data_IF_380655841418
#
_entry.id   IF_380655841418
#
_cell.length_a   1.000
_cell.length_b   1.000
_cell.length_c   1.000
_cell.angle_alpha   90.00
_cell.angle_beta   90.00
_cell.angle_gamma   90.00
#
_symmetry.space_group_name_H-M   'P 1'
#
loop_
_entity.id
_entity.type
_entity.pdbx_description
1 polymer ?
#
# COMPACT_ATOMS: atom_id res chain seq x y z
N UNK A 1 10.08 1.59 -24.45
CA UNK A 1 8.46 1.74 -24.18
C UNK A 1 8.77 0.70 -22.66
N UNK A 2 8.77 1.30 -21.53
CA UNK A 2 8.60 0.52 -20.15
C UNK A 2 6.55 -0.49 -20.87
N UNK A 3 6.87 -1.75 -20.79
CA UNK A 3 6.02 -2.14 -20.96
C UNK A 3 5.28 -2.85 -20.03
N UNK A 4 3.89 -1.62 -19.55
CA UNK A 4 2.58 -1.90 -19.31
C UNK A 4 2.30 -3.39 -18.86
N UNK A 5 2.82 -4.22 -17.84
CA UNK A 5 2.59 -5.36 -17.54
C UNK A 5 1.00 -5.61 -18.05
N UNK A 6 0.29 -6.21 -18.99
CA UNK A 6 -0.98 -6.65 -19.59
C UNK A 6 -1.37 -7.56 -18.46
N UNK A 7 -2.18 -6.79 -17.51
CA UNK A 7 -2.82 -7.25 -16.89
C UNK A 7 -3.49 -6.83 -15.31
N UNK A 8 -2.85 -5.31 -14.45
CA UNK A 8 -2.60 -4.99 -13.37
C UNK A 8 -3.79 -3.74 -13.88
N UNK A 9 -4.52 -3.13 -14.99
CA UNK A 9 -5.06 -2.17 -14.70
C UNK A 9 -6.90 -2.40 -14.46
N UNK A 10 -7.67 -1.88 -13.76
CA UNK A 10 -8.68 -1.70 -13.22
C UNK A 10 -9.17 -3.00 -12.13
N UNK A 11 -7.52 -3.97 -11.27
CA UNK A 11 -7.58 -4.29 -10.51
C UNK A 11 -7.77 -3.82 -9.37
N UNK A 12 -8.84 -4.39 -8.24
CA UNK A 12 -8.80 -4.06 -6.98
C UNK A 12 -8.07 -5.03 -5.77
N UNK A 13 -7.45 -4.02 -5.13
CA UNK A 13 -6.61 -4.52 -3.73
C UNK A 13 -7.64 -4.21 -2.54
N UNK A 14 -7.11 -5.22 -1.90
CA UNK A 14 -8.15 -4.70 -0.61
C UNK A 14 -6.96 -4.56 0.61
N UNK A 15 -7.18 -3.58 1.54
CA UNK A 15 -6.39 -3.09 2.64
C UNK A 15 -6.98 -3.69 4.11
N UNK A 16 -6.69 -4.56 4.59
CA UNK A 16 -7.14 -5.53 5.74
C UNK A 16 -6.84 -5.43 6.96
N UNK A 17 -7.28 -5.11 8.09
CA UNK A 17 -6.84 -5.36 9.43
C UNK A 17 -7.29 -6.03 10.05
N UNK A 18 -6.65 -7.49 10.71
CA UNK A 18 -7.61 -8.10 11.59
C UNK A 18 -8.38 -8.86 11.03
N UNK A 19 -8.67 -8.76 9.95
CA UNK A 19 -9.78 -8.97 8.97
C UNK A 19 -11.23 -8.41 8.86
N UNK A 20 -11.09 -6.56 8.90
CA UNK A 20 -11.83 -5.85 8.93
C UNK A 20 -11.24 -4.99 7.57
N UNK A 21 -12.25 -4.75 6.66
CA UNK A 21 -11.86 -4.02 5.29
C UNK A 21 -11.67 -2.52 5.64
N UNK A 22 -10.42 -2.43 5.38
CA UNK A 22 -10.04 -0.61 5.82
C UNK A 22 -10.23 0.12 4.10
N UNK A 23 -9.65 -0.47 3.48
CA UNK A 23 -10.08 0.56 2.31
C UNK A 23 -9.73 -0.70 1.12
N UNK A 24 -10.12 0.27 0.33
CA UNK A 24 -9.48 -0.74 -1.52
C UNK A 24 -8.55 0.26 -2.23
N UNK A 25 -7.78 -0.22 -3.06
CA UNK A 25 -6.96 0.58 -4.26
C UNK A 25 -7.73 0.02 -5.51
N UNK A 26 -8.27 0.63 -6.46
CA UNK A 26 -8.87 0.67 -8.01
C UNK A 26 -7.44 1.08 -8.91
N UNK A 27 -6.66 -0.17 -8.69
CA UNK A 27 -5.41 0.33 -10.13
C UNK A 27 -5.76 0.71 -11.29
N UNK A 28 -5.63 2.08 -11.25
CA UNK A 28 -6.09 2.85 -12.94
C UNK A 28 -4.65 2.85 -13.47
N UNK A 29 -3.22 2.80 -13.11
CA UNK A 29 -2.17 2.88 -13.65
C UNK A 29 -1.14 1.91 -12.95
N UNK A 30 -0.03 1.66 -14.01
CA UNK A 30 1.01 0.86 -13.32
C UNK A 30 2.46 1.01 -13.88
N UNK A 31 2.96 1.44 -12.81
CA UNK A 31 4.52 2.62 -13.58
C UNK A 31 5.39 1.13 -12.62
N UNK A 32 5.50 -0.26 -13.26
CA UNK A 32 6.45 -0.65 -12.76
C UNK A 32 8.06 -0.28 -12.23
N UNK A 33 8.20 -0.61 -10.67
CA UNK A 33 7.51 -1.71 -9.75
C UNK A 33 6.63 -0.99 -9.27
N UNK A 34 5.89 0.27 -9.48
CA UNK A 34 4.61 0.82 -8.75
C UNK A 34 3.53 0.57 -9.35
N UNK A 35 2.54 0.07 -8.49
CA UNK A 35 1.11 0.49 -9.27
C UNK A 35 0.37 1.97 -8.51
N UNK A 36 -0.54 2.45 -8.84
CA UNK A 36 -0.98 3.89 -8.52
C UNK A 36 -2.42 3.57 -8.98
N UNK A 37 -3.30 4.32 -8.27
CA UNK A 37 -4.88 4.18 -8.23
C UNK A 37 -5.43 4.78 -7.38
N UNK A 38 -7.04 5.16 -7.64
CA UNK A 38 -7.86 5.46 -6.87
C UNK A 38 -8.65 4.74 -5.21
N UNK A 39 -7.83 5.27 -4.31
CA UNK A 39 -7.97 4.53 -2.92
C UNK A 39 -9.71 4.87 -2.52
N UNK A 40 -10.06 3.65 -2.24
CA UNK A 40 -11.32 3.94 -1.58
C UNK A 40 -11.49 3.51 -0.50
N UNK A 41 -11.46 4.44 0.79
CA UNK A 41 -11.02 4.82 2.35
C UNK A 41 -12.42 4.39 2.94
N UNK A 42 -12.51 2.80 3.59
CA UNK A 42 -13.71 2.83 4.22
C UNK A 42 -13.57 3.40 5.68
N UNK A 43 -15.05 2.33 6.49
CA UNK A 43 -15.58 3.75 7.96
C UNK A 43 -14.15 3.50 8.85
N UNK A 44 -13.38 1.98 8.54
CA UNK A 44 -12.15 1.65 9.58
C UNK A 44 -11.00 2.59 9.09
N UNK A 45 -10.74 3.09 7.76
CA UNK A 45 -9.08 4.03 7.14
C UNK A 45 -9.15 5.02 7.94
N UNK A 46 -9.98 5.88 8.77
CA UNK A 46 -10.19 7.19 9.63
C UNK A 46 -8.99 7.24 10.79
N UNK A 47 -8.94 5.89 11.13
CA UNK A 47 -8.21 5.57 12.21
C UNK A 47 -6.61 5.65 12.08
N UNK A 48 -6.20 5.01 10.82
CA UNK A 48 -5.10 4.56 10.25
C UNK A 48 -4.58 5.79 9.22
N UNK A 49 -5.28 6.61 8.78
CA UNK A 49 -5.06 7.36 7.51
C UNK A 49 -4.33 8.81 8.57
N UNK A 50 -4.03 9.02 9.17
CA UNK A 50 -2.70 9.84 9.99
C UNK A 50 -1.38 8.82 9.89
N UNK A 51 -1.24 7.66 10.20
CA UNK A 51 -0.40 7.05 10.51
C UNK A 51 0.37 6.72 8.44
N UNK A 52 -0.65 6.88 7.55
CA UNK A 52 -0.10 6.96 6.13
C UNK A 52 0.12 8.50 5.43
N UNK A 53 -0.20 9.57 5.99
CA UNK A 53 -0.18 10.22 5.84
C UNK A 53 1.13 11.08 6.64
N UNK A 54 1.24 10.71 7.80
CA UNK A 54 2.51 10.93 8.47
C UNK A 54 4.03 10.42 8.12
N UNK A 55 3.91 8.93 7.77
CA UNK A 55 4.86 8.16 6.88
C UNK A 55 5.15 9.07 5.29
N UNK A 56 4.25 9.35 4.62
CA UNK A 56 4.27 10.16 3.17
C UNK A 56 4.85 12.08 3.72
N UNK A 57 4.48 12.43 4.95
CA UNK A 57 5.23 13.83 5.25
C UNK A 57 7.08 13.57 5.42
N UNK A 58 7.01 12.43 6.27
CA UNK A 58 8.54 11.90 6.78
C UNK A 58 9.48 11.85 4.98
N UNK A 59 8.75 11.54 4.61
CA UNK A 59 9.15 10.75 2.99
C UNK A 59 9.11 11.93 2.21
N UNK A 60 9.09 13.36 2.41
CA UNK A 60 8.13 14.68 1.76
C UNK A 60 9.32 15.38 2.35
N UNK A 61 9.89 15.30 3.14
CA UNK A 61 10.62 16.16 4.28
C UNK A 61 12.37 16.66 3.52
N UNK A 62 12.26 18.19 3.43
CA UNK A 62 13.09 18.74 2.08
C UNK A 62 14.83 18.48 2.71
N UNK A 63 14.71 18.90 3.97
CA UNK A 63 16.11 18.74 4.60
C UNK A 63 16.86 17.81 4.87
N UNK A 64 16.26 16.44 5.18
CA UNK A 64 16.82 15.33 5.74
C UNK A 64 15.53 14.02 6.05
N UNK A 65 15.23 13.38 5.21
CA UNK A 65 14.17 12.57 5.71
C UNK A 65 14.72 11.39 6.94
N UNK A 66 13.87 11.26 7.66
CA UNK A 66 14.20 10.54 9.33
C UNK A 66 13.58 9.12 8.45
N UNK A 67 14.54 8.26 7.99
CA UNK A 67 14.24 7.01 7.30
C UNK A 67 13.60 6.29 8.88
N UNK A 68 14.79 6.48 9.32
CA UNK A 68 14.10 5.35 10.99
C UNK A 68 12.84 5.26 11.38
N UNK A 69 12.65 7.12 11.35
CA UNK A 69 10.68 6.96 11.72
C UNK A 69 10.16 6.59 10.70
N UNK A 70 10.30 6.71 9.60
CA UNK A 70 9.45 6.18 8.19
C UNK A 70 9.68 4.70 8.49
N UNK A 71 10.72 4.16 8.68
CA UNK A 71 10.59 2.71 9.09
C UNK A 71 9.78 1.90 9.96
N UNK A 72 9.83 2.64 11.35
CA UNK A 72 9.07 2.49 12.38
C UNK A 72 7.17 2.37 11.78
N UNK A 73 7.03 3.62 11.45
CA UNK A 73 5.85 4.23 10.54
C UNK A 73 5.18 3.19 10.10
N UNK A 74 6.37 2.49 8.91
CA UNK A 74 6.33 1.37 7.84
C UNK A 74 5.67 0.12 8.30
N UNK A 75 6.62 -0.10 9.14
CA UNK A 75 6.68 -1.66 10.35
C UNK A 75 5.17 -1.92 10.91
N UNK A 76 5.09 -0.36 11.50
CA UNK A 76 3.89 -0.86 11.97
C UNK A 76 2.22 -1.18 11.40
N UNK A 77 2.36 -0.35 10.52
CA UNK A 77 1.64 -0.61 8.94
C UNK A 77 1.54 -1.91 8.82
N UNK A 78 3.16 -2.38 8.43
CA UNK A 78 2.95 -4.24 7.64
C UNK A 78 2.41 -5.15 9.06
N UNK A 79 3.01 -5.22 9.75
CA UNK A 79 2.50 -5.32 11.09
C UNK A 79 1.26 -5.66 11.68
N UNK A 80 0.11 -4.74 11.29
CA UNK A 80 -1.22 -4.65 11.67
C UNK A 80 -2.16 -4.63 10.41
N UNK A 81 -1.54 -4.36 9.33
CA UNK A 81 -2.47 -4.41 7.76
C UNK A 81 -1.98 -5.40 6.35
N UNK A 82 -3.17 -5.57 6.09
CA UNK A 82 -2.63 -6.90 5.31
C UNK A 82 -3.14 -6.55 3.52
N UNK A 83 -2.62 -6.50 2.61
CA UNK A 83 -2.87 -6.30 1.53
C UNK A 83 -3.16 -7.63 1.22
N UNK A 84 -4.46 -7.84 -0.16
CA UNK A 84 -4.88 -8.73 -0.17
C UNK A 84 -5.01 -8.00 -1.67
N UNK A 85 -4.00 -9.41 -2.82
CA UNK A 85 -4.69 -9.05 -4.12
C UNK A 85 -5.88 -9.82 -4.39
N UNK A 86 -6.09 -8.89 -6.06
CA UNK A 86 -7.60 -9.14 -6.62
C UNK A 86 -7.80 -10.38 -6.65
N UNK A 87 -6.62 -11.50 -6.40
CA UNK A 87 -7.21 -13.30 -6.38
C UNK A 87 -7.40 -13.77 -4.91
N UNK A 88 -7.85 -12.68 -4.30
CA UNK A 88 -7.63 -13.13 -2.64
C UNK A 88 -6.70 -13.25 -2.14
N UNK A 89 -5.18 -13.31 -2.84
CA UNK A 89 -4.12 -13.26 -1.98
C UNK A 89 -3.56 -12.65 -0.82
N UNK A 90 -2.97 -12.77 0.51
CA UNK A 90 -2.61 -12.05 1.21
C UNK A 90 -0.68 -12.42 0.58
N UNK A 91 -0.24 -10.99 0.07
CA UNK A 91 1.05 -10.23 0.25
C UNK A 91 1.92 -10.67 1.50
N UNK A 92 2.98 -10.67 1.32
CA UNK A 92 3.80 -11.03 2.36
C UNK A 92 4.51 -9.36 2.87
N UNK A 93 4.57 -8.55 1.85
CA UNK A 93 5.34 -7.19 2.28
C UNK A 93 4.61 -6.40 1.12
N UNK A 94 4.35 -5.31 1.89
CA UNK A 94 3.73 -4.36 1.00
C UNK A 94 3.98 -2.94 1.38
N UNK A 95 4.78 -1.99 0.71
CA UNK A 95 4.48 -0.21 0.66
C UNK A 95 3.56 0.01 -0.10
N UNK A 96 2.66 0.89 0.98
CA UNK A 96 1.55 1.58 0.29
C UNK A 96 1.37 3.06 0.83
N UNK A 97 0.86 3.87 -0.33
CA UNK A 97 1.58 5.60 0.15
C UNK A 97 -0.04 5.90 -0.14
N UNK A 98 -0.51 6.98 0.70
CA UNK A 98 -2.11 6.96 0.39
C UNK A 98 -2.09 8.82 0.40
N UNK A 99 -2.60 9.36 -0.57
CA UNK A 99 -2.71 11.01 -0.69
C UNK A 99 -4.00 11.06 -0.94
N UNK A 100 -5.02 11.38 0.50
CA UNK A 100 -6.48 11.71 -0.02
C UNK A 100 -6.72 10.31 -0.65
N UNK A 101 -7.05 10.81 -2.28
CA UNK A 101 -8.20 9.80 -3.08
C UNK A 101 -6.82 8.83 -3.94
N UNK A 102 -5.59 9.44 -4.04
CA UNK A 102 -4.84 8.72 -4.74
C UNK A 102 -3.83 7.75 -3.78
N UNK A 103 -3.35 6.42 -4.05
CA UNK A 103 -2.98 5.35 -3.93
C UNK A 103 -2.03 5.07 -4.69
N UNK A 104 -0.72 4.90 -4.43
CA UNK A 104 0.34 3.74 -4.82
C UNK A 104 1.23 2.76 -4.11
N UNK A 105 1.05 1.70 -4.33
CA UNK A 105 1.58 0.41 -3.63
C UNK A 105 2.89 -0.04 -4.52
N UNK A 106 3.77 -1.05 -3.70
CA UNK A 106 4.28 -1.75 -4.38
C UNK A 106 4.20 -3.21 -3.54
N UNK A 107 4.42 -4.14 -4.21
CA UNK A 107 4.81 -5.28 -3.14
C UNK A 107 5.14 -6.42 -3.38
N UNK A 108 6.10 -7.29 -2.59
CA UNK A 108 7.38 -8.04 -2.66
C UNK A 108 6.36 -9.23 -2.86
N UNK A 109 6.57 -10.07 -4.20
CA UNK A 109 5.78 -11.53 -4.02
C UNK A 109 7.13 -12.23 -3.56
N UNK A 110 7.75 -12.42 -2.22
CA UNK A 110 8.30 -12.76 -1.28
C UNK A 110 7.57 -13.96 -1.47
N UNK A 111 7.18 -15.58 -2.07
CA UNK A 111 7.17 -16.54 -1.35
C UNK A 111 7.38 -16.79 -0.32
N UNK A 112 7.01 -16.33 0.93
CA UNK A 112 6.81 -17.62 2.65
C UNK A 112 7.21 -19.02 1.74
N UNK A 113 8.13 -19.32 1.61
CA UNK A 113 8.41 -20.54 1.21
C UNK A 113 8.52 -21.33 2.64
N UNK A 114 7.22 -21.84 3.07
CA UNK A 114 6.92 -22.31 4.48
C UNK A 114 8.13 -23.95 4.65
N UNK A 115 9.24 -23.74 4.57
CA UNK A 115 10.07 -25.13 5.04
C UNK A 115 9.39 -25.64 6.58
#
# INVERSE_FOLDING_TARGET
MPGIVPGMIDETWELRRGGEILGEVRVNDADFPWLSGEFVAHAGFAEVEPLFAAELALMKEDEEPDWNEWEAAYDRISEQMQLIDPDGKQVADFILHIEGQDAWFRWIDAAVDEE
#
